data_IF_786299524861
#
_entry.id   IF_786299524861
#
_cell.length_a   1.000
_cell.length_b   1.000
_cell.length_c   1.000
_cell.angle_alpha   90.00
_cell.angle_beta   90.00
_cell.angle_gamma   90.00
#
_symmetry.space_group_name_H-M   'P 1'
#
loop_
_entity.id
_entity.type
_entity.pdbx_description
1 polymer ?
#
# COMPACT_ATOMS: atom_id res chain seq x y z
N UNK A 1 41.99 -30.34 6.64
CA UNK A 1 42.01 -29.66 5.57
C UNK A 1 40.84 -30.39 4.65
N UNK A 2 39.81 -29.40 4.68
CA UNK A 2 38.43 -30.19 4.08
C UNK A 2 38.30 -30.16 2.83
N UNK A 3 37.00 -30.46 2.37
CA UNK A 3 36.13 -30.32 1.49
C UNK A 3 34.82 -30.27 1.54
N UNK A 4 34.03 -29.86 2.20
CA UNK A 4 32.39 -29.51 2.17
C UNK A 4 31.62 -29.68 0.85
N UNK A 5 30.55 -30.60 0.89
CA UNK A 5 29.96 -31.27 -0.10
C UNK A 5 28.56 -29.59 0.06
N UNK A 6 28.75 -28.98 -0.95
CA UNK A 6 27.10 -28.02 -1.11
C UNK A 6 25.89 -28.80 -0.84
N UNK A 7 25.17 -28.69 -0.27
CA UNK A 7 23.46 -29.11 -0.49
C UNK A 7 23.49 -27.68 -0.73
N UNK A 8 22.70 -27.55 -1.53
CA UNK A 8 21.73 -26.67 -1.98
C UNK A 8 20.36 -26.68 -0.99
N UNK A 9 20.42 -26.16 -0.11
CA UNK A 9 19.13 -26.05 0.81
C UNK A 9 18.15 -24.46 -0.06
N UNK A 10 17.47 -25.21 -0.87
CA UNK A 10 16.16 -24.74 -1.24
C UNK A 10 15.20 -24.13 -0.27
N UNK A 11 15.13 -22.78 0.66
CA UNK A 11 14.47 -23.01 1.69
C UNK A 11 12.84 -23.45 1.95
N UNK A 12 12.65 -24.12 2.79
CA UNK A 12 11.31 -24.96 2.68
C UNK A 12 10.12 -23.86 2.37
N UNK A 13 9.65 -23.84 1.79
CA UNK A 13 8.42 -22.64 1.62
C UNK A 13 7.41 -22.42 2.69
N UNK A 14 6.86 -21.89 3.27
CA UNK A 14 6.37 -21.84 4.74
C UNK A 14 4.66 -21.90 4.47
N UNK A 15 3.93 -23.51 4.81
CA UNK A 15 2.96 -23.98 4.66
C UNK A 15 2.09 -22.79 4.86
N UNK A 16 0.73 -22.47 4.13
CA UNK A 16 -0.30 -21.28 3.32
C UNK A 16 -1.23 -21.97 4.80
N UNK A 17 -1.57 -20.87 5.82
CA UNK A 17 -2.57 -21.32 6.89
C UNK A 17 -3.04 -20.23 6.98
N UNK A 18 -4.67 -20.84 6.74
CA UNK A 18 -6.00 -20.18 6.66
C UNK A 18 -5.76 -19.40 7.74
N UNK A 19 -6.57 -18.22 7.21
CA UNK A 19 -8.06 -17.22 8.27
C UNK A 19 -7.30 -16.82 9.40
N UNK A 20 -6.67 -16.23 10.18
CA UNK A 20 -6.76 -15.62 11.31
C UNK A 20 -5.56 -14.61 11.99
N UNK A 21 -5.80 -13.85 12.05
CA UNK A 21 -4.60 -12.41 12.39
C UNK A 21 -3.13 -12.37 12.09
N UNK A 22 -2.97 -12.15 10.87
CA UNK A 22 -2.27 -12.45 10.12
C UNK A 22 -0.81 -11.30 10.58
N UNK A 23 0.18 -12.12 11.84
CA UNK A 23 1.02 -11.40 12.13
C UNK A 23 2.65 -11.48 12.00
N UNK A 24 3.32 -11.19 11.31
CA UNK A 24 4.89 -11.16 11.03
C UNK A 24 5.32 -12.39 12.49
N UNK A 25 5.98 -13.45 12.00
CA UNK A 25 6.70 -14.62 13.04
C UNK A 25 8.12 -13.31 13.84
N UNK A 26 8.15 -13.44 15.01
CA UNK A 26 9.21 -12.72 15.87
C UNK A 26 10.68 -13.13 14.89
N UNK A 27 10.32 -14.60 14.66
CA UNK A 27 11.74 -15.49 13.78
C UNK A 27 11.85 -15.26 12.76
N UNK A 28 11.45 -14.68 11.66
CA UNK A 28 11.86 -14.41 10.43
C UNK A 28 13.17 -14.99 9.98
N UNK A 29 13.25 -16.38 9.35
CA UNK A 29 13.77 -17.25 8.50
C UNK A 29 14.33 -16.17 6.99
N UNK A 30 15.20 -16.40 6.45
CA UNK A 30 15.24 -15.98 5.24
C UNK A 30 15.12 -16.63 4.24
N UNK A 31 13.86 -15.95 3.04
CA UNK A 31 13.28 -16.49 2.57
C UNK A 31 12.08 -15.45 2.26
N UNK A 32 11.14 -16.53 1.09
CA UNK A 32 10.10 -15.51 0.53
C UNK A 32 8.65 -16.23 1.12
N UNK A 33 7.97 -14.50 2.13
CA UNK A 33 6.71 -15.23 2.64
C UNK A 33 5.89 -14.22 1.66
N UNK A 34 4.74 -15.40 1.24
CA UNK A 34 3.74 -14.46 0.43
C UNK A 34 2.43 -14.93 1.49
N UNK A 35 1.12 -14.03 1.10
CA UNK A 35 0.25 -13.58 1.56
C UNK A 35 0.13 -13.03 2.80
N UNK A 36 1.45 -11.78 2.89
CA UNK A 36 1.38 -11.20 3.95
C UNK A 36 0.56 -9.52 4.01
N UNK A 37 0.04 -9.10 4.30
CA UNK A 37 -0.96 -8.19 4.72
C UNK A 37 0.22 -7.23 4.69
N UNK A 38 -0.15 -5.95 4.15
CA UNK A 38 0.76 -4.33 4.20
C UNK A 38 1.30 -3.95 5.52
N UNK A 39 0.13 -3.53 5.86
CA UNK A 39 0.11 -3.67 7.78
C UNK A 39 0.87 -4.57 8.44
N UNK A 40 0.72 -5.77 8.62
CA UNK A 40 1.41 -6.90 9.14
C UNK A 40 2.73 -7.30 8.70
N UNK A 41 3.17 -6.33 7.44
CA UNK A 41 4.79 -6.52 7.30
C UNK A 41 5.71 -5.10 7.55
N UNK A 42 4.33 -3.84 7.80
CA UNK A 42 5.24 -2.93 7.93
C UNK A 42 4.95 -2.95 9.82
N UNK A 43 4.10 -3.91 10.66
CA UNK A 43 4.54 -4.31 11.99
C UNK A 43 5.18 -4.89 12.57
N UNK A 44 6.16 -6.05 11.31
CA UNK A 44 7.16 -6.61 12.03
C UNK A 44 8.31 -6.56 12.43
N UNK A 45 8.89 -7.37 12.93
CA UNK A 45 10.37 -6.77 13.47
C UNK A 45 11.23 -6.16 12.21
N UNK A 46 11.13 -6.15 11.04
CA UNK A 46 12.15 -5.84 10.42
C UNK A 46 12.29 -4.38 10.25
N UNK A 47 13.45 -4.07 10.08
CA UNK A 47 14.32 -2.28 9.85
C UNK A 47 13.79 -2.17 8.56
N UNK A 48 12.98 -1.34 8.24
CA UNK A 48 12.87 -0.30 6.72
C UNK A 48 13.59 0.44 6.00
N UNK A 49 13.83 0.75 4.55
CA UNK A 49 14.62 1.30 4.02
C UNK A 49 14.67 2.88 4.72
N UNK A 50 13.33 3.36 5.10
CA UNK A 50 13.10 4.64 5.51
C UNK A 50 13.50 5.18 7.21
N UNK A 51 13.58 4.06 7.76
CA UNK A 51 13.86 3.80 9.07
C UNK A 51 15.41 3.67 9.39
N UNK A 52 16.30 2.95 8.06
CA UNK A 52 17.62 3.14 8.01
C UNK A 52 18.51 4.29 7.47
N UNK A 53 17.24 5.18 6.75
CA UNK A 53 18.06 6.67 6.25
C UNK A 53 17.62 7.62 7.74
N UNK A 54 16.97 6.95 8.64
CA UNK A 54 16.68 7.97 10.06
C UNK A 54 17.71 7.62 10.90
N UNK A 55 18.54 6.46 11.03
CA UNK A 55 19.04 6.03 11.77
C UNK A 55 21.11 6.70 10.99
N UNK A 56 20.85 6.50 9.70
CA UNK A 56 22.18 7.39 8.64
C UNK A 56 22.65 8.28 8.94
N UNK A 57 21.31 9.31 8.78
CA UNK A 57 21.18 10.97 9.30
C UNK A 57 21.33 11.00 10.60
N UNK A 58 20.41 10.12 11.86
CA UNK A 58 20.47 10.72 13.53
C UNK A 58 19.94 10.07 14.12
N UNK A 59 20.89 8.56 14.37
CA UNK A 59 19.91 7.70 15.38
C UNK A 59 18.57 7.53 16.15
N UNK A 60 18.67 9.26 16.98
CA UNK A 60 18.00 9.82 17.37
C UNK A 60 16.46 10.09 16.90
N UNK A 61 16.64 10.17 15.43
CA UNK A 61 15.63 10.70 14.73
C UNK A 61 14.91 9.43 14.88
N UNK A 62 15.22 8.21 14.86
CA UNK A 62 14.34 7.06 14.46
C UNK A 62 13.70 6.89 15.44
N UNK A 63 14.96 6.94 16.61
CA UNK A 63 13.59 6.59 18.30
C UNK A 63 12.52 7.52 18.19
N UNK A 64 12.91 9.33 18.15
CA UNK A 64 11.99 9.61 18.22
C UNK A 64 10.38 9.34 17.13
N UNK A 65 10.71 9.49 16.13
CA UNK A 65 9.69 8.65 14.94
C UNK A 65 9.07 7.89 15.50
N UNK A 66 9.56 6.71 16.05
CA UNK A 66 8.66 5.41 16.45
C UNK A 66 8.28 5.39 17.78
N UNK A 67 8.67 6.95 18.61
CA UNK A 67 7.72 6.54 19.42
C UNK A 67 6.77 8.30 20.23
N UNK A 68 7.58 9.30 19.04
CA UNK A 68 6.34 10.32 19.08
C UNK A 68 5.31 9.73 18.62
N UNK A 69 4.04 11.32 18.91
CA UNK A 69 2.53 10.40 18.61
C UNK A 69 2.96 11.57 16.95
N UNK A 70 1.50 10.74 16.30
CA UNK A 70 1.35 10.90 14.77
C UNK A 70 0.44 12.00 14.73
N UNK A 71 -0.22 13.66 13.95
CA UNK A 71 -1.05 13.60 13.88
C UNK A 71 -1.91 12.97 12.31
N UNK A 72 -2.50 12.20 12.63
CA UNK A 72 -3.44 11.40 11.54
C UNK A 72 -3.95 12.07 10.35
N UNK A 73 -4.41 13.36 11.13
CA UNK A 73 -5.01 13.84 10.08
C UNK A 73 -4.46 14.71 9.25
N UNK A 74 -3.02 15.12 9.40
CA UNK A 74 -2.34 15.74 8.16
C UNK A 74 -1.63 14.91 7.10
N UNK A 75 -1.98 13.23 7.17
CA UNK A 75 -1.36 12.76 6.45
C UNK A 75 -2.19 12.20 4.81
N UNK A 76 -3.30 13.37 4.56
CA UNK A 76 -3.95 13.33 2.92
C UNK A 76 -3.00 13.64 2.21
N UNK A 77 -2.31 14.31 1.91
CA UNK A 77 -1.66 14.44 0.35
C UNK A 77 -0.60 12.92 0.07
N UNK A 78 -0.74 11.75 1.03
CA UNK A 78 0.19 10.47 1.00
C UNK A 78 -1.33 9.74 -0.08
N UNK A 79 -2.31 10.28 0.11
CA UNK A 79 -3.31 9.59 0.07
C UNK A 79 -3.42 9.32 -1.61
N UNK A 80 -2.69 10.15 -2.59
CA UNK A 80 -3.02 10.35 -3.85
C UNK A 80 -2.25 9.42 -4.50
N UNK A 81 -1.05 9.62 -3.74
CA UNK A 81 0.26 8.93 -4.45
C UNK A 81 0.25 7.31 -3.76
N UNK A 82 -0.60 7.06 -2.74
CA UNK A 82 -0.69 5.63 -2.47
C UNK A 82 -1.91 5.02 -3.02
N UNK A 83 -3.19 5.62 -3.44
CA UNK A 83 -3.91 4.92 -4.45
C UNK A 83 -3.31 5.09 -5.80
N UNK A 84 -2.22 5.93 -6.14
CA UNK A 84 -1.87 5.63 -7.69
C UNK A 84 -1.28 4.41 -7.26
N UNK A 85 -0.32 4.03 -6.24
CA UNK A 85 0.32 2.94 -6.30
C UNK A 85 -0.22 1.47 -6.01
N UNK A 86 -1.48 1.65 -5.53
CA UNK A 86 -2.53 0.72 -5.49
C UNK A 86 -2.97 0.24 -7.22
N UNK A 87 -3.58 1.21 -7.33
CA UNK A 87 -3.84 1.72 -9.25
C UNK A 87 -3.24 0.99 -10.07
N UNK A 88 -1.83 1.16 -10.00
CA UNK A 88 -0.79 0.25 -10.86
C UNK A 88 -0.68 -0.93 -10.18
N UNK A 89 -0.11 -1.59 -9.06
CA UNK A 89 0.06 -2.99 -8.37
C UNK A 89 -0.68 -3.77 -7.91
N UNK A 90 -1.38 -3.50 -7.68
CA UNK A 90 -3.47 -4.16 -7.30
C UNK A 90 -4.39 -3.44 -7.64
N UNK A 91 -4.35 -3.68 -9.15
CA UNK A 91 -5.76 -2.89 -9.22
C UNK A 91 -7.45 -3.34 -8.77
N UNK A 92 -7.23 -4.98 -8.83
CA UNK A 92 -8.23 -5.51 -7.93
C UNK A 92 -8.67 -5.42 -6.36
N UNK A 93 -7.56 -4.54 -5.35
CA UNK A 93 -7.59 -3.71 -4.31
C UNK A 93 -8.13 -2.29 -4.05
N UNK A 94 -7.45 -1.71 -5.26
CA UNK A 94 -8.22 -0.57 -5.69
C UNK A 94 -10.04 -0.29 -5.23
N UNK A 95 -10.26 -0.70 -5.87
CA UNK A 95 -11.55 -0.61 -5.37
C UNK A 95 -12.53 -0.93 -4.53
N UNK A 96 -11.72 -1.64 -3.60
CA UNK A 96 -11.82 -1.88 -2.26
C UNK A 96 -11.24 -0.95 -1.05
N UNK A 97 -10.57 -0.29 -1.38
CA UNK A 97 -9.12 0.91 -0.54
C UNK A 97 -9.88 2.17 -0.54
N UNK A 98 -10.08 2.45 -1.62
CA UNK A 98 -10.59 4.00 -2.43
C UNK A 98 -12.07 4.01 -2.96
N UNK A 99 -12.74 5.03 -2.86
CA UNK A 99 -14.16 5.28 -3.53
C UNK A 99 -13.29 6.66 -4.50
N UNK A 100 -13.88 6.84 -5.70
CA UNK A 100 -13.70 8.24 -6.14
C UNK A 100 -15.23 8.88 -6.49
N UNK A 101 -15.16 10.09 -5.61
CA UNK A 101 -16.35 10.35 -5.58
C UNK A 101 -16.68 11.64 -7.16
N UNK A 102 -17.75 11.33 -6.99
CA UNK A 102 -18.73 12.29 -8.34
C UNK A 102 -18.19 13.52 -8.41
N UNK A 103 -18.77 14.40 -9.11
CA UNK A 103 -18.56 15.81 -9.20
C UNK A 103 -19.71 16.42 -8.68
N UNK A 104 -19.78 17.17 -7.62
CA UNK A 104 -20.67 18.09 -6.91
C UNK A 104 -21.03 19.38 -7.58
N UNK A 105 -22.06 20.06 -7.84
CA UNK A 105 -22.18 21.34 -7.87
C UNK A 105 -22.52 22.04 -6.65
N UNK A 106 -20.93 22.46 -5.98
CA UNK A 106 -21.03 23.07 -4.82
C UNK A 106 -21.45 25.13 -5.13
N UNK A 107 -22.29 25.09 -5.77
CA UNK A 107 -22.53 26.30 -6.24
C UNK A 107 -24.51 26.65 -5.90
N UNK A 108 -24.96 25.42 -5.79
CA UNK A 108 -26.31 25.31 -4.90
C UNK A 108 -26.47 24.19 -3.87
N UNK A 109 -27.61 25.02 -3.31
CA UNK A 109 -27.38 24.03 -2.05
C UNK A 109 -27.85 22.36 -1.77
N UNK A 110 -28.61 21.71 -2.94
CA UNK A 110 -29.03 21.05 -3.05
C UNK A 110 -27.19 20.05 -3.53
N UNK A 111 -26.32 20.52 -4.60
CA UNK A 111 -25.08 19.87 -4.42
C UNK A 111 -24.18 19.88 -3.28
N UNK A 112 -24.21 20.42 -2.28
CA UNK A 112 -23.78 20.75 -1.01
C UNK A 112 -24.61 19.47 -0.07
N UNK A 113 -25.24 19.34 -0.02
CA UNK A 113 -26.35 18.87 0.75
C UNK A 113 -25.93 16.89 0.33
N UNK A 114 -26.04 16.67 -1.13
CA UNK A 114 -25.27 15.42 -1.95
C UNK A 114 -23.73 15.21 -1.48
N UNK A 115 -23.35 16.28 -1.71
CA UNK A 115 -21.79 16.40 -0.94
C UNK A 115 -21.55 15.61 0.10
N UNK A 116 -22.32 16.09 1.20
CA UNK A 116 -22.24 15.91 2.43
C UNK A 116 -23.10 14.35 2.65
N UNK A 117 -23.72 14.00 1.64
CA UNK A 117 -24.96 12.51 2.43
C UNK A 117 -24.08 11.73 1.55
N UNK A 118 -23.07 12.14 0.60
CA UNK A 118 -22.27 11.12 0.27
C UNK A 118 -21.06 10.94 1.28
N UNK A 119 -20.51 11.80 1.48
CA UNK A 119 -19.17 11.87 2.40
C UNK A 119 -19.47 11.02 3.82
N UNK A 120 -20.65 11.07 4.15
CA UNK A 120 -21.12 10.52 5.48
C UNK A 120 -21.71 8.97 5.02
N UNK A 121 -22.16 8.61 3.61
CA UNK A 121 -22.22 7.39 3.18
C UNK A 121 -20.78 6.68 3.36
N UNK A 122 -19.62 7.01 2.69
CA UNK A 122 -18.32 6.91 2.41
C UNK A 122 -17.78 6.41 3.69
N UNK A 123 -18.01 7.40 4.98
CA UNK A 123 -17.50 7.15 6.24
C UNK A 123 -18.06 5.94 6.60
N UNK A 124 -18.88 5.90 6.71
CA UNK A 124 -19.37 4.14 6.97
C UNK A 124 -18.26 2.88 6.61
N UNK A 125 -17.56 3.09 5.07
CA UNK A 125 -17.41 2.07 4.45
C UNK A 125 -15.82 1.96 5.41
N UNK A 126 -15.17 2.93 5.84
CA UNK A 126 -13.75 2.45 5.86
C UNK A 126 -12.37 2.80 4.77
N UNK A 127 -13.43 3.66 3.48
CA UNK A 127 -12.33 3.33 2.27
C UNK A 127 -11.83 5.40 2.66
N UNK A 128 -10.91 5.36 1.76
CA UNK A 128 -10.38 6.76 1.18
C UNK A 128 -11.21 7.30 0.64
N UNK A 129 -11.96 8.00 0.67
CA UNK A 129 -12.40 8.70 -0.32
C UNK A 129 -11.44 10.05 -1.37
N UNK A 130 -11.46 9.63 -2.34
CA UNK A 130 -10.81 10.61 -3.21
C UNK A 130 -11.24 11.28 -4.13
N UNK A 131 -11.18 13.05 -4.34
CA UNK A 131 -11.99 13.58 -5.35
C UNK A 131 -11.93 13.07 -6.33
N UNK A 132 -12.72 13.70 -7.56
CA UNK A 132 -13.21 13.65 -9.00
C UNK A 132 -11.94 13.57 -9.54
N UNK A 133 -11.52 15.09 -9.30
CA UNK A 133 -10.25 15.67 -9.93
C UNK A 133 -9.18 14.65 -9.91
N UNK A 134 -8.51 14.50 -8.61
CA UNK A 134 -7.74 12.73 -8.14
C UNK A 134 -8.06 12.23 -9.00
N UNK A 135 -8.96 11.17 -8.67
CA UNK A 135 -9.61 9.95 -9.74
C UNK A 135 -9.42 10.09 -10.87
N UNK A 136 -9.35 11.50 -11.58
CA UNK A 136 -8.97 11.61 -13.11
C UNK A 136 -7.66 11.70 -13.35
N UNK A 137 -7.02 12.31 -12.51
CA UNK A 137 -5.42 12.05 -12.22
C UNK A 137 -4.57 10.47 -12.29
N UNK A 138 -5.05 10.07 -11.86
CA UNK A 138 -4.86 8.42 -11.09
C UNK A 138 -4.97 7.80 -12.52
N UNK A 139 -6.08 7.84 -12.97
CA UNK A 139 -6.63 7.09 -13.97
C UNK A 139 -5.61 7.46 -15.33
N UNK A 140 -5.07 8.92 -15.43
CA UNK A 140 -4.45 9.45 -16.63
C UNK A 140 -2.62 9.03 -16.51
N UNK A 141 -2.34 9.00 -15.40
CA UNK A 141 -1.27 8.21 -14.74
C UNK A 141 -0.94 7.04 -15.12
N UNK A 142 -2.19 6.32 -14.66
CA UNK A 142 -2.16 4.97 -15.26
C UNK A 142 -2.35 4.58 -16.49
N UNK A 143 -3.34 5.08 -16.78
CA UNK A 143 -2.78 4.73 -18.89
C UNK A 143 -2.00 5.29 -19.39
N UNK A 144 -1.28 6.32 -18.88
CA UNK A 144 0.65 6.80 -19.36
C UNK A 144 1.57 5.33 -19.06
N UNK A 145 0.98 4.96 -17.69
CA UNK A 145 2.10 4.01 -17.13
C UNK A 145 1.79 2.61 -18.25
N UNK A 146 0.70 2.16 -18.70
CA UNK A 146 0.15 1.05 -19.57
C UNK A 146 0.30 1.31 -21.13
N UNK A 147 0.49 2.50 -21.26
CA UNK A 147 0.82 2.76 -22.58
C UNK A 147 2.47 2.90 -23.14
N UNK A 148 3.48 2.02 -22.04
CA UNK A 148 4.29 1.92 -22.70
C UNK A 148 4.69 0.45 -23.02
N UNK A 149 4.69 -0.17 -24.43
CA UNK A 149 4.67 -1.48 -25.05
C UNK A 149 5.52 -2.58 -24.26
N UNK A 150 6.13 -2.18 -23.76
CA UNK A 150 7.05 -3.36 -22.80
C UNK A 150 6.17 -3.90 -21.48
N UNK A 151 5.13 -3.04 -20.78
CA UNK A 151 4.35 -3.31 -19.60
C UNK A 151 3.24 -4.26 -20.29
N UNK A 152 3.14 -4.59 -21.32
CA UNK A 152 2.23 -5.47 -21.74
C UNK A 152 2.32 -6.88 -22.59
N UNK A 153 3.68 -6.84 -22.61
CA UNK A 153 4.32 -8.11 -23.20
C UNK A 153 4.94 -9.33 -22.32
N UNK A 154 3.74 -9.30 -21.48
CA UNK A 154 4.24 -10.62 -20.44
C UNK A 154 4.18 -11.57 -20.21
N UNK A 155 2.90 -12.08 -21.03
CA UNK A 155 2.24 -12.75 -21.90
C UNK A 155 1.59 -13.07 -23.45
N UNK A 156 2.89 -13.91 -23.73
CA UNK A 156 2.53 -15.09 -24.91
C UNK A 156 3.82 -14.98 -25.23
N UNK A 157 4.53 -16.41 -25.07
CA UNK A 157 5.25 -17.23 -26.08
C UNK A 157 4.90 -18.99 -25.28
N UNK A 158 3.94 -19.51 -26.61
CA UNK A 158 3.58 -20.52 -25.93
C UNK A 158 4.58 -21.82 -26.13
#
# INVERSE_FOLDING_TARGET
>A
GGSGTGGDEAGEAADPVENGNFTVPDNIQPGIYYDIPNEAYHAGPGVSKSQLDDIADTPAIYLWRKNAPVDTEKTKTLDTGTAFHCRVLEPEEFSKRFIIAPEFNRRTSAGKEEEKTFLEECARTGRTVLTAEEGRKIELMYQSVMALTECIAGEVDQ
#
